data_IF_795884785376
#
_entry.id   IF_795884785376
#
_cell.length_a   1.000
_cell.length_b   1.000
_cell.length_c   1.000
_cell.angle_alpha   90.00
_cell.angle_beta   90.00
_cell.angle_gamma   90.00
#
_symmetry.space_group_name_H-M   'P 1'
#
loop_
_entity.id
_entity.type
_entity.pdbx_description
1 polymer ?
#
# COMPACT_ATOMS: atom_id res chain seq x y z
N UNK A 1 85.91 -1.17 -13.53
CA UNK A 1 85.84 -2.30 -12.58
C UNK A 1 86.99 -2.55 -11.33
N UNK A 2 86.83 -3.01 -10.44
CA UNK A 2 86.01 -3.47 -9.15
C UNK A 2 85.90 -2.53 -7.82
N UNK A 3 84.82 -2.14 -7.50
CA UNK A 3 84.79 -2.21 -6.30
C UNK A 3 83.69 -2.50 -5.23
N UNK A 4 83.15 -3.52 -4.29
CA UNK A 4 81.82 -3.57 -3.35
C UNK A 4 82.09 -3.24 -2.33
N UNK A 5 81.64 -2.13 -1.50
CA UNK A 5 81.83 -1.83 -0.38
C UNK A 5 80.16 -2.71 0.42
N UNK A 6 80.83 -3.10 1.65
CA UNK A 6 79.98 -3.87 2.30
C UNK A 6 78.85 -3.68 3.54
N UNK A 7 78.43 -4.20 4.06
CA UNK A 7 77.63 -4.70 5.30
C UNK A 7 77.30 -3.19 5.90
N UNK A 8 76.14 -2.81 6.66
CA UNK A 8 75.50 -3.30 7.63
C UNK A 8 73.93 -2.41 7.60
N UNK A 9 73.26 -3.35 8.31
CA UNK A 9 72.25 -3.96 9.19
C UNK A 9 71.44 -2.62 10.12
N UNK A 10 70.17 -2.84 9.97
CA UNK A 10 68.94 -2.30 10.71
C UNK A 10 67.96 -1.55 10.20
N UNK A 11 67.29 -1.98 9.72
CA UNK A 11 66.13 -0.87 10.68
C UNK A 11 64.65 -1.46 10.42
N UNK A 12 64.23 -2.24 11.73
CA UNK A 12 62.84 -2.00 12.15
C UNK A 12 62.13 -1.25 12.25
N UNK A 13 60.68 -1.15 11.37
CA UNK A 13 59.19 -0.50 12.00
C UNK A 13 58.09 -0.77 10.84
N UNK A 14 57.64 -1.66 11.42
CA UNK A 14 56.41 -1.85 11.51
C UNK A 14 55.50 -0.99 11.88
N UNK A 15 55.05 -0.22 10.72
CA UNK A 15 53.93 0.91 10.60
C UNK A 15 52.22 0.05 10.70
N UNK A 16 52.46 -0.69 11.82
CA UNK A 16 50.98 -0.64 11.63
C UNK A 16 49.72 -0.24 10.93
N UNK A 17 49.68 0.45 9.26
CA UNK A 17 48.09 1.21 9.20
C UNK A 17 47.06 0.28 9.43
N UNK A 18 46.71 0.49 10.58
CA UNK A 18 45.18 0.15 11.09
C UNK A 18 44.49 2.06 11.42
N UNK A 19 44.19 2.00 9.71
CA UNK A 19 43.48 3.24 8.96
C UNK A 19 42.00 2.85 9.27
N UNK A 20 41.41 2.94 10.60
CA UNK A 20 40.26 2.78 10.94
C UNK A 20 39.30 3.64 9.14
N UNK A 21 38.84 2.57 8.11
CA UNK A 21 37.90 3.88 7.12
C UNK A 21 36.69 3.71 8.59
N UNK A 22 36.65 4.99 8.40
CA UNK A 22 35.42 6.01 9.02
C UNK A 22 34.58 5.40 7.90
N UNK A 23 33.82 4.54 7.82
CA UNK A 23 32.40 4.23 6.88
C UNK A 23 31.60 5.60 6.78
N UNK A 24 31.86 6.46 6.11
CA UNK A 24 31.07 7.69 5.76
C UNK A 24 29.80 7.23 5.78
N UNK A 25 28.86 7.73 6.76
CA UNK A 25 27.49 7.40 7.01
C UNK A 25 26.85 7.88 5.47
N UNK A 26 26.52 6.59 4.95
CA UNK A 26 25.33 6.63 3.77
C UNK A 26 23.98 8.06 4.35
N UNK A 27 24.08 8.88 3.42
CA UNK A 27 22.93 9.60 3.20
C UNK A 27 21.71 9.00 3.06
N UNK A 28 21.32 8.72 4.09
CA UNK A 28 20.06 8.10 4.79
C UNK A 28 18.80 8.43 3.87
N UNK A 29 18.39 7.36 3.05
CA UNK A 29 17.45 6.85 2.21
C UNK A 29 16.26 7.38 2.64
N UNK A 30 15.65 8.79 1.84
CA UNK A 30 15.00 9.22 2.15
C UNK A 30 13.81 8.35 1.23
N UNK A 31 13.26 7.51 1.92
CA UNK A 31 11.62 6.65 1.85
C UNK A 31 10.77 8.00 1.57
N UNK A 32 10.59 7.84 0.18
CA UNK A 32 9.64 9.01 -0.53
C UNK A 32 8.38 8.43 -0.22
N UNK A 33 7.30 8.25 0.88
CA UNK A 33 6.11 7.95 0.59
C UNK A 33 5.61 8.68 -0.08
N UNK A 34 4.98 7.96 -1.62
CA UNK A 34 4.41 8.50 -2.31
C UNK A 34 2.53 8.31 -2.04
N UNK A 35 2.14 9.76 -1.74
CA UNK A 35 0.71 9.24 -1.62
C UNK A 35 -0.03 8.02 -2.34
N UNK A 36 -0.57 7.48 -1.81
CA UNK A 36 -2.06 6.32 -2.65
C UNK A 36 -2.55 7.35 -3.36
N UNK A 37 -2.95 7.38 -4.63
CA UNK A 37 -3.75 8.10 -5.10
C UNK A 37 -4.80 7.67 -5.65
N UNK A 38 -6.30 8.55 -5.59
CA UNK A 38 -7.81 7.46 -5.89
C UNK A 38 -7.95 8.39 -7.12
N UNK A 39 -8.19 7.91 -8.76
CA UNK A 39 -9.01 8.59 -9.71
C UNK A 39 -10.12 8.61 -9.77
N UNK A 40 -11.23 7.38 -9.28
CA UNK A 40 -12.05 7.52 -9.96
C UNK A 40 -13.23 8.28 -10.95
N UNK A 41 -12.00 7.65 -11.99
CA UNK A 41 -11.98 7.67 -13.36
C UNK A 41 -12.47 6.82 -14.37
N UNK A 42 -13.13 5.72 -13.64
CA UNK A 42 -13.15 4.36 -14.25
C UNK A 42 -12.00 3.89 -15.83
N UNK A 43 -10.97 4.55 -15.48
CA UNK A 43 -9.71 4.16 -16.55
C UNK A 43 -8.75 4.02 -15.91
N UNK A 44 -7.87 4.07 -14.84
CA UNK A 44 -7.08 4.24 -14.12
C UNK A 44 -7.25 2.85 -12.62
N UNK A 45 -6.37 2.03 -12.69
CA UNK A 45 -6.64 1.08 -11.59
C UNK A 45 -6.45 1.38 -10.17
N UNK A 46 -7.99 1.53 -9.51
CA UNK A 46 -8.14 2.40 -8.06
C UNK A 46 -8.06 1.04 -6.94
N UNK A 47 -7.84 -0.45 -7.47
CA UNK A 47 -8.25 -1.23 -6.61
C UNK A 47 -7.58 -0.96 -5.03
N UNK A 48 -6.24 -1.04 -5.34
CA UNK A 48 -5.34 -0.39 -3.89
C UNK A 48 -5.83 0.58 -3.25
N UNK A 49 -6.09 2.03 -3.79
CA UNK A 49 -6.61 3.29 -3.27
C UNK A 49 -8.24 2.96 -2.60
N UNK A 50 -8.96 2.45 -3.30
CA UNK A 50 -10.48 2.41 -3.10
C UNK A 50 -10.32 1.49 -1.78
N UNK A 51 -9.54 -0.08 -1.51
CA UNK A 51 -9.76 -1.15 -0.60
C UNK A 51 -8.67 -0.14 1.00
N UNK A 52 -7.54 1.10 0.49
CA UNK A 52 -6.87 1.48 1.63
C UNK A 52 -8.16 2.48 2.21
N UNK A 53 -8.65 3.37 1.35
CA UNK A 53 -10.11 4.13 2.17
C UNK A 53 -11.32 4.18 2.49
N UNK A 54 -11.26 2.50 1.94
CA UNK A 54 -12.62 2.02 2.67
C UNK A 54 -12.18 1.43 3.89
N UNK A 55 -10.71 0.68 4.47
CA UNK A 55 -10.14 0.57 5.39
C UNK A 55 -10.07 2.13 6.67
N UNK A 56 -10.62 3.04 6.08
CA UNK A 56 -10.16 4.36 6.63
C UNK A 56 -9.00 4.91 6.40
N UNK A 57 -8.12 4.44 5.57
CA UNK A 57 -6.76 5.37 5.48
C UNK A 57 -6.79 6.75 4.88
N UNK A 58 -6.64 8.22 5.06
CA UNK A 58 -6.63 8.89 4.19
C UNK A 58 -6.07 9.14 2.87
N UNK A 59 -6.72 9.31 2.08
CA UNK A 59 -6.18 9.12 0.69
C UNK A 59 -6.76 10.67 -0.57
N UNK A 60 -5.99 11.04 -1.25
CA UNK A 60 -6.20 11.94 -1.85
C UNK A 60 -6.59 12.05 -3.44
N UNK A 61 -7.41 12.69 -4.12
CA UNK A 61 -7.71 12.84 -5.35
C UNK A 61 -6.64 12.95 -6.20
N UNK A 62 -6.41 12.22 -7.13
CA UNK A 62 -5.57 12.29 -8.33
C UNK A 62 -5.39 13.78 -8.86
N UNK A 63 -6.65 14.03 -9.01
CA UNK A 63 -7.14 15.07 -10.01
C UNK A 63 -6.46 16.93 -9.48
N UNK A 64 -6.62 16.78 -7.85
CA UNK A 64 -6.74 18.27 -7.73
C UNK A 64 -5.33 18.32 -6.18
N UNK A 65 -5.36 17.00 -5.53
CA UNK A 65 -4.23 16.60 -4.93
C UNK A 65 -5.08 16.98 -3.19
N UNK A 66 -6.55 17.32 -3.40
CA UNK A 66 -7.61 17.08 -1.75
C UNK A 66 -7.75 16.06 -1.36
N UNK A 67 -7.58 15.94 0.11
CA UNK A 67 -8.70 14.52 0.85
C UNK A 67 -9.81 14.50 0.23
N UNK A 68 -9.55 13.13 0.19
CA UNK A 68 -10.84 12.31 -0.68
C UNK A 68 -12.12 12.76 0.70
N UNK A 69 -12.11 12.53 1.90
CA UNK A 69 -12.84 12.67 2.97
C UNK A 69 -13.82 11.39 3.25
N UNK A 70 -14.61 11.51 4.11
CA UNK A 70 -15.16 10.55 4.27
C UNK A 70 -16.50 9.71 3.16
N UNK A 71 -17.32 10.36 2.52
CA UNK A 71 -17.81 10.28 1.20
C UNK A 71 -17.57 10.27 0.07
N UNK A 72 -17.86 9.39 -0.45
CA UNK A 72 -17.70 9.24 -2.25
C UNK A 72 -18.87 9.43 -2.98
N UNK A 73 -18.90 9.97 -3.84
CA UNK A 73 -20.78 9.86 -4.30
C UNK A 73 -20.23 10.40 -5.76
N UNK A 74 -20.80 9.49 -6.99
CA UNK A 74 -21.00 10.07 -8.90
C UNK A 74 -19.56 9.33 -9.09
N UNK A 75 -18.75 8.69 -8.69
CA UNK A 75 -17.48 8.16 -9.25
C UNK A 75 -17.54 7.18 -9.80
N UNK A 76 -16.92 6.54 -10.58
CA UNK A 76 -16.64 4.91 -11.37
C UNK A 76 -14.85 5.27 -11.11
N UNK A 77 -15.00 3.27 -10.43
CA UNK A 77 -13.42 3.32 -10.46
C UNK A 77 -13.52 1.87 -10.95
N UNK A 78 -12.29 1.60 -11.79
CA UNK A 78 -11.49 0.71 -12.49
C UNK A 78 -10.86 -0.59 -11.49
N UNK A 79 -11.47 -1.79 -11.52
CA UNK A 79 -10.26 -2.41 -10.57
C UNK A 79 -10.17 -3.61 -11.45
N UNK A 80 -8.44 -4.02 -10.45
CA UNK A 80 -8.16 -5.51 -11.29
C UNK A 80 -8.66 -5.93 -10.07
N UNK A 81 -8.94 -6.17 -9.26
CA UNK A 81 -9.06 -7.00 -8.34
C UNK A 81 -10.41 -6.87 -7.57
N UNK A 82 -10.88 -7.55 -6.19
CA UNK A 82 -11.99 -7.27 -5.56
C UNK A 82 -11.72 -5.88 -4.98
N UNK A 83 -12.84 -5.62 -4.07
CA UNK A 83 -13.03 -4.11 -3.11
C UNK A 83 -13.37 -5.13 -1.67
N UNK A 84 -13.07 -5.14 -0.83
CA UNK A 84 -13.02 -5.12 0.76
C UNK A 84 -13.76 -3.91 1.56
N UNK A 85 -15.15 -4.22 2.51
CA UNK A 85 -15.53 -3.37 2.89
C UNK A 85 -15.20 -3.80 4.38
N UNK A 86 -14.42 -3.32 5.04
CA UNK A 86 -14.70 -3.55 6.73
C UNK A 86 -15.71 -2.38 7.08
N UNK A 87 -15.98 -3.44 8.39
CA UNK A 87 -16.70 -2.25 9.23
C UNK A 87 -15.99 -1.45 10.41
N UNK A 88 -16.92 -0.34 10.86
CA UNK A 88 -15.74 0.43 11.67
C UNK A 88 -15.16 1.75 10.81
N UNK A 89 -14.84 1.71 9.76
CA UNK A 89 -14.23 2.63 9.13
C UNK A 89 -15.03 4.79 8.92
N UNK A 90 -16.31 4.46 9.07
CA UNK A 90 -17.29 5.46 8.98
C UNK A 90 -17.17 6.13 7.26
N UNK A 91 -17.05 5.17 6.35
CA UNK A 91 -17.00 5.43 5.26
C UNK A 91 -18.08 5.14 3.85
N UNK A 92 -18.41 6.16 3.15
CA UNK A 92 -20.01 6.12 2.45
C UNK A 92 -19.24 6.01 1.09
N UNK A 93 -19.82 5.37 -0.11
CA UNK A 93 -19.64 5.19 -1.41
C UNK A 93 -20.67 5.07 -1.71
N UNK A 94 -20.83 5.99 -2.75
CA UNK A 94 -22.83 6.44 -2.88
C UNK A 94 -22.72 6.36 -4.51
N UNK A 95 -23.74 5.74 -5.26
CA UNK A 95 -24.04 5.97 -6.78
C UNK A 95 -22.88 5.88 -7.90
N UNK A 96 -22.11 4.62 -7.19
CA UNK A 96 -20.62 4.65 -7.68
C UNK A 96 -20.79 3.52 -8.84
N UNK A 97 -20.24 3.34 -9.48
CA UNK A 97 -19.60 2.03 -10.51
C UNK A 97 -18.44 1.49 -10.76
N UNK A 98 -18.48 0.67 -9.99
CA UNK A 98 -17.01 -0.92 -10.22
C UNK A 98 -17.11 -1.55 -11.46
N UNK A 99 -16.21 -1.45 -12.39
CA UNK A 99 -16.22 -1.41 -13.36
C UNK A 99 -14.17 -2.36 -13.62
N UNK A 100 -14.98 -4.05 -14.10
CA UNK A 100 -14.13 -5.19 -13.97
C UNK A 100 -14.03 -5.08 -15.74
N UNK A 101 -13.11 -4.50 -16.32
CA UNK A 101 -13.07 -4.40 -18.18
C UNK A 101 -12.61 -6.22 -18.60
N UNK A 102 -11.54 -6.62 -18.15
CA UNK A 102 -11.22 -8.19 -17.95
C UNK A 102 -11.92 -9.11 -18.11
N UNK A 103 -13.49 -9.00 -17.08
CA UNK A 103 -14.49 -9.94 -17.01
C UNK A 103 -15.54 -9.47 -17.51
N UNK A 104 -15.85 -8.25 -18.14
CA UNK A 104 -16.69 -7.88 -18.65
C UNK A 104 -17.90 -7.54 -17.75
N UNK A 105 -17.58 -7.24 -16.43
CA UNK A 105 -18.54 -6.74 -15.22
C UNK A 105 -18.64 -5.48 -14.83
N UNK A 106 -19.61 -5.20 -14.56
CA UNK A 106 -20.19 -4.32 -13.76
C UNK A 106 -20.93 -3.98 -12.95
N UNK A 107 -20.39 -3.05 -11.62
CA UNK A 107 -21.47 -2.77 -10.51
C UNK A 107 -22.19 -1.46 -10.12
N UNK A 108 -23.13 -1.06 -10.29
CA UNK A 108 -23.52 0.13 -10.36
C UNK A 108 -24.70 0.13 -9.54
N UNK A 109 -25.34 1.44 -9.18
CA UNK A 109 -26.49 2.38 -8.30
C UNK A 109 -26.37 1.34 -6.81
N UNK A 110 -24.89 1.06 -6.72
CA UNK A 110 -25.35 0.24 -5.44
C UNK A 110 -24.78 1.45 -4.20
N UNK A 111 -24.83 2.15 -3.21
CA UNK A 111 -24.73 2.43 -1.40
C UNK A 111 -24.19 1.56 -0.74
N UNK A 112 -23.04 2.19 -0.14
CA UNK A 112 -21.49 0.76 0.57
C UNK A 112 -21.60 2.05 2.25
N UNK A 113 -22.03 1.30 3.42
CA UNK A 113 -21.87 2.28 4.10
C UNK A 113 -21.20 1.59 5.34
N UNK A 114 -19.90 1.72 5.69
CA UNK A 114 -19.10 0.47 6.48
C UNK A 114 -19.15 0.68 8.37
N UNK A 115 -20.08 1.66 8.47
CA UNK A 115 -20.50 2.10 9.73
C UNK A 115 -19.20 2.46 10.55
N UNK A 116 -19.86 2.98 11.67
CA UNK A 116 -18.33 3.72 12.80
C UNK A 116 -18.21 2.26 13.81
N UNK A 117 -18.90 1.41 13.80
CA UNK A 117 -19.16 0.24 14.60
C UNK A 117 -18.55 -1.37 14.26
N UNK A 118 -17.59 -1.07 14.28
CA UNK A 118 -16.65 -2.08 13.86
C UNK A 118 -16.99 -3.66 14.23
N UNK A 119 -17.93 -4.16 15.33
CA UNK A 119 -18.79 -5.06 15.46
C UNK A 119 -19.92 -5.33 14.58
N UNK A 120 -20.18 -4.11 13.20
CA UNK A 120 -22.04 -4.17 12.75
C UNK A 120 -20.88 -4.63 10.93
N UNK A 121 -21.94 -5.67 10.68
CA UNK A 121 -21.67 -5.78 9.37
C UNK A 121 -21.97 -4.72 8.26
N UNK A 122 -21.22 -3.89 7.21
CA UNK A 122 -21.52 -2.87 6.24
C UNK A 122 -22.86 -3.63 5.71
N UNK A 123 -23.38 -2.32 5.20
CA UNK A 123 -24.51 -2.61 4.71
C UNK A 123 -24.20 -2.08 3.18
N UNK A 124 -24.47 -2.97 1.84
CA UNK A 124 -24.55 -2.41 0.80
C UNK A 124 -26.34 -2.43 0.23
N UNK A 125 -26.80 -1.56 -0.20
CA UNK A 125 -28.31 -1.32 -0.77
C UNK A 125 -28.19 -1.13 -2.33
N UNK A 126 -28.91 -1.22 -2.80
CA UNK A 126 -29.40 -1.49 -4.36
C UNK A 126 -27.86 -1.37 -5.58
N UNK A 127 -27.40 -2.28 -5.34
CA UNK A 127 -26.35 -3.39 -6.21
C UNK A 127 -27.07 -3.68 -7.37
N UNK A 128 -26.60 -3.34 -8.48
CA UNK A 128 -27.12 -3.55 -9.97
C UNK A 128 -25.89 -4.51 -10.27
N UNK A 129 -25.74 -5.87 -11.02
CA UNK A 129 -24.67 -6.05 -11.33
C UNK A 129 -25.02 -7.01 -12.68
N UNK A 130 -23.89 -6.20 -13.78
CA UNK A 130 -24.02 -6.57 -15.28
C UNK A 130 -22.90 -7.47 -15.87
N UNK A 131 -22.78 -8.44 -16.29
CA UNK A 131 -22.02 -9.64 -16.38
C UNK A 131 -21.67 -10.24 -14.82
N UNK A 132 -20.31 -10.81 -15.20
CA UNK A 132 -19.93 -11.77 -13.87
C UNK A 132 -20.62 -13.07 -14.06
N UNK A 133 -20.25 -13.71 -13.01
CA UNK A 133 -20.65 -15.23 -12.48
C UNK A 133 -21.70 -14.61 -11.59
N UNK A 134 -22.61 -16.21 -11.73
CA UNK A 134 -24.11 -16.06 -10.54
C UNK A 134 -23.38 -16.11 -8.93
N UNK A 135 -23.72 -15.39 -8.34
CA UNK A 135 -23.56 -15.05 -7.65
C UNK A 135 -22.43 -13.98 -6.61
N UNK A 136 -21.86 -13.32 -7.87
CA UNK A 136 -21.00 -11.91 -7.52
C UNK A 136 -21.52 -11.21 -6.80
N UNK A 137 -20.93 -10.55 -5.97
CA UNK A 137 -20.93 -9.06 -5.07
C UNK A 137 -21.97 -9.30 -3.65
N UNK A 138 -22.51 -10.58 -3.92
CA UNK A 138 -23.24 -11.14 -2.60
C UNK A 138 -21.83 -10.73 -1.09
N UNK A 139 -23.05 -10.21 -0.06
CA UNK A 139 -21.81 -10.46 0.91
C UNK A 139 -21.16 -11.76 1.10
N UNK A 140 -20.18 -11.77 1.17
CA UNK A 140 -19.82 -13.54 1.52
C UNK A 140 -19.36 -13.25 3.30
N UNK A 141 -19.66 -14.15 4.25
CA UNK A 141 -19.66 -14.72 5.77
C UNK A 141 -17.61 -14.47 5.40
N UNK A 142 -17.13 -13.08 6.11
CA UNK A 142 -15.51 -13.47 6.03
C UNK A 142 -15.76 -14.08 7.50
N UNK A 143 -14.51 -15.33 7.30
CA UNK A 143 -14.27 -16.49 8.31
C UNK A 143 -13.63 -15.13 9.34
N UNK A 144 -13.88 -15.64 10.88
CA UNK A 144 -13.65 -14.39 11.52
C UNK A 144 -11.56 -14.17 11.81
N UNK A 145 -11.57 -12.76 11.60
CA UNK A 145 -10.07 -12.64 11.54
C UNK A 145 -9.58 -13.01 12.71
N UNK A 146 -8.66 -13.86 13.15
CA UNK A 146 -7.53 -13.70 14.23
C UNK A 146 -6.88 -13.14 14.16
N UNK A 147 -6.62 -11.81 15.39
CA UNK A 147 -5.60 -11.02 15.16
C UNK A 147 -4.24 -11.57 15.40
N UNK A 148 -3.60 -11.71 13.98
CA UNK A 148 -2.70 -12.25 14.25
C UNK A 148 -1.62 -10.72 14.81
N UNK A 149 -1.20 -12.04 16.21
CA UNK A 149 -0.36 -11.01 16.88
C UNK A 149 0.93 -10.40 16.37
N UNK A 150 1.24 -9.20 16.76
CA UNK A 150 2.52 -8.40 16.00
C UNK A 150 3.99 -9.45 16.45
N UNK A 151 4.21 -9.94 15.32
CA UNK A 151 5.40 -10.81 15.24
C UNK A 151 6.44 -10.12 16.02
N UNK A 152 6.81 -10.22 17.19
CA UNK A 152 8.01 -9.21 17.82
C UNK A 152 9.23 -9.78 17.35
N UNK A 153 9.59 -10.32 16.30
CA UNK A 153 10.77 -10.85 15.49
C UNK A 153 10.35 -10.51 13.63
N UNK A 154 9.35 -9.80 13.27
CA UNK A 154 9.52 -8.97 12.30
C UNK A 154 10.45 -7.92 12.76
N UNK A 155 11.11 -7.71 12.49
CA UNK A 155 12.65 -6.45 12.34
C UNK A 155 12.23 -6.50 10.65
N UNK A 156 11.95 -5.24 10.46
CA UNK A 156 11.92 -4.40 9.11
C UNK A 156 13.39 -4.94 8.62
N UNK A 157 13.83 -4.81 7.31
CA UNK A 157 14.92 -4.78 7.03
C UNK A 157 15.94 -3.31 6.83
N UNK A 158 16.14 -3.59 7.98
CA UNK A 158 17.25 -2.22 8.43
C UNK A 158 18.47 -2.18 7.18
N UNK A 159 18.49 -1.46 6.45
CA UNK A 159 20.05 -1.18 5.99
C UNK A 159 20.61 0.16 6.47
#
# INVERSE_FOLDING_TARGET
MPSRLPRLALAAAALALCGSAARAAEPAQHCIHTDIVLWGDGRHDDTTALNDWLQGKDIVWAESGDPVGDTISGHSFRLSAAVYVSAGSGRVLRDFTFVWPERNETVSGASIVSGDDADKAPVSTGVQISGGDAGEGVPFDDPAVTPTKPNPRASCATS
#
